data_IF_916930749629
#
_entry.id   IF_916930749629
#
_cell.length_a   1.000
_cell.length_b   1.000
_cell.length_c   1.000
_cell.angle_alpha   90.00
_cell.angle_beta   90.00
_cell.angle_gamma   90.00
#
_symmetry.space_group_name_H-M   'P 1'
#
loop_
_entity.id
_entity.type
_entity.pdbx_description
1 polymer ?
#
# COMPACT_ATOMS: atom_id res chain seq x y z
N UNK A 1 -79.35 3.67 -34.61
CA UNK A 1 -79.43 3.61 -33.12
C UNK A 1 -80.02 2.47 -33.25
N UNK A 2 -79.79 1.76 -31.59
CA UNK A 2 -80.14 0.80 -30.42
C UNK A 2 -79.36 0.42 -29.93
N UNK A 3 -79.14 0.83 -28.35
CA UNK A 3 -78.34 0.36 -27.38
C UNK A 3 -79.02 -0.92 -26.69
N UNK A 4 -77.71 -1.57 -26.23
CA UNK A 4 -77.87 -2.31 -24.77
C UNK A 4 -76.57 -3.04 -24.86
N UNK A 5 -75.32 -2.48 -23.42
CA UNK A 5 -75.15 -2.57 -22.75
C UNK A 5 -75.76 -4.11 -21.54
N UNK A 6 -74.02 -4.85 -21.30
CA UNK A 6 -74.42 -5.92 -19.89
C UNK A 6 -73.61 -6.79 -19.91
N UNK A 7 -72.45 -6.55 -19.65
CA UNK A 7 -71.43 -7.11 -18.03
C UNK A 7 -71.38 -8.88 -18.32
N UNK A 8 -70.27 -9.49 -18.22
CA UNK A 8 -69.50 -10.10 -16.88
C UNK A 8 -69.99 -11.62 -17.02
N UNK A 9 -69.43 -12.68 -17.55
CA UNK A 9 -68.36 -13.37 -16.55
C UNK A 9 -67.75 -13.86 -16.89
N UNK A 10 -66.02 -14.60 -15.92
CA UNK A 10 -65.28 -14.67 -16.43
C UNK A 10 -64.99 -16.75 -16.66
N UNK A 11 -64.44 -17.13 -17.16
CA UNK A 11 -63.56 -18.51 -16.95
C UNK A 11 -62.47 -18.63 -17.83
N UNK A 12 -60.90 -18.22 -17.18
CA UNK A 12 -60.11 -18.22 -16.94
C UNK A 12 -59.23 -19.76 -17.82
N UNK A 13 -58.20 -19.75 -18.70
CA UNK A 13 -57.61 -20.86 -19.04
C UNK A 13 -56.19 -20.07 -19.16
N UNK A 14 -55.31 -20.62 -18.04
CA UNK A 14 -53.95 -20.09 -17.75
C UNK A 14 -53.17 -20.62 -18.86
N UNK A 15 -52.46 -20.72 -19.47
CA UNK A 15 -51.03 -20.63 -20.52
C UNK A 15 -49.91 -19.43 -19.38
N UNK A 16 -49.25 -20.31 -19.03
CA UNK A 16 -47.51 -20.55 -18.69
C UNK A 16 -46.66 -20.35 -19.97
N UNK A 17 -46.04 -19.13 -19.58
CA UNK A 17 -44.79 -18.83 -20.12
C UNK A 17 -44.25 -17.75 -19.50
N UNK A 18 -43.83 -17.60 -18.50
CA UNK A 18 -43.01 -16.69 -17.87
C UNK A 18 -41.76 -17.14 -18.40
N UNK A 19 -41.62 -16.12 -19.85
CA UNK A 19 -40.02 -15.95 -20.25
C UNK A 19 -38.78 -15.68 -19.61
N UNK A 20 -38.11 -16.77 -18.98
CA UNK A 20 -36.97 -16.54 -18.30
C UNK A 20 -35.84 -15.51 -19.97
N UNK A 21 -36.03 -14.44 -19.60
CA UNK A 21 -34.87 -13.41 -19.78
C UNK A 21 -33.92 -13.63 -18.92
N UNK A 22 -32.44 -14.04 -19.75
CA UNK A 22 -31.15 -14.33 -19.22
C UNK A 22 -30.71 -12.50 -18.36
N UNK A 23 -31.07 -12.33 -17.60
CA UNK A 23 -30.49 -11.25 -16.40
C UNK A 23 -28.96 -11.63 -16.75
N UNK A 24 -28.09 -11.84 -17.33
CA UNK A 24 -26.67 -11.55 -17.76
C UNK A 24 -26.59 -10.17 -16.73
N UNK A 25 -26.63 -10.73 -15.51
CA UNK A 25 -25.53 -10.18 -14.29
C UNK A 25 -24.21 -9.54 -14.78
N UNK A 26 -24.21 -8.30 -16.21
CA UNK A 26 -23.05 -7.68 -15.88
C UNK A 26 -22.57 -8.00 -14.85
N UNK A 27 -21.45 -8.68 -14.44
CA UNK A 27 -20.33 -8.35 -13.18
C UNK A 27 -19.44 -7.71 -13.57
N UNK A 28 -19.70 -6.88 -12.24
CA UNK A 28 -18.38 -5.74 -12.33
C UNK A 28 -17.40 -6.52 -12.17
N UNK A 29 -16.89 -6.60 -13.32
CA UNK A 29 -15.71 -7.37 -13.46
C UNK A 29 -14.72 -5.78 -12.77
N UNK A 30 -14.63 -4.80 -11.95
CA UNK A 30 -13.48 -4.67 -11.55
C UNK A 30 -12.03 -5.24 -12.33
N UNK A 31 -12.35 -4.35 -13.61
CA UNK A 31 -11.01 -4.37 -14.35
C UNK A 31 -10.10 -3.41 -13.44
N UNK A 32 -9.23 -3.87 -12.48
CA UNK A 32 -8.55 -2.75 -12.08
C UNK A 32 -7.52 -2.79 -13.44
N UNK A 33 -7.80 -1.70 -14.12
CA UNK A 33 -7.04 -1.56 -15.26
C UNK A 33 -5.44 -1.17 -14.71
N UNK A 34 -4.30 -2.33 -14.21
CA UNK A 34 -3.34 -1.92 -14.10
C UNK A 34 -2.65 -1.32 -15.37
N UNK A 35 -3.39 0.03 -15.56
CA UNK A 35 -2.48 1.30 -16.23
C UNK A 35 -0.90 0.98 -15.46
N UNK A 36 0.02 0.62 -15.85
CA UNK A 36 1.32 0.62 -15.65
C UNK A 36 1.07 2.43 -15.72
N UNK A 37 1.11 3.32 -14.80
CA UNK A 37 1.41 4.50 -14.42
C UNK A 37 2.94 4.44 -14.50
N UNK A 38 3.12 5.29 -15.79
CA UNK A 38 4.98 5.28 -15.60
C UNK A 38 5.29 6.33 -14.61
N UNK A 39 5.83 6.01 -12.75
CA UNK A 39 5.27 6.90 -11.62
C UNK A 39 6.29 6.61 -11.32
N UNK A 40 7.04 7.94 -10.73
CA UNK A 40 8.12 7.85 -9.73
C UNK A 40 7.11 7.83 -8.04
N UNK A 41 6.80 7.07 -7.10
CA UNK A 41 5.77 7.35 -5.80
C UNK A 41 6.99 7.91 -5.13
N UNK A 42 5.86 8.56 -4.12
CA UNK A 42 6.75 9.66 -3.15
C UNK A 42 5.30 9.34 -1.74
N UNK A 43 6.22 8.42 -0.57
CA UNK A 43 5.96 8.29 0.33
C UNK A 43 6.65 9.67 1.85
N UNK A 44 5.64 9.95 2.42
CA UNK A 44 6.27 10.89 3.71
C UNK A 44 4.90 9.98 5.22
N UNK A 45 5.94 9.98 5.78
CA UNK A 45 5.35 8.91 6.87
C UNK A 45 5.95 9.52 8.66
N UNK A 46 5.34 9.59 9.48
CA UNK A 46 5.99 10.33 10.64
C UNK A 46 4.88 9.12 11.90
N UNK A 47 6.22 8.37 12.76
CA UNK A 47 5.16 7.82 13.74
C UNK A 47 5.99 7.31 14.59
N UNK A 48 5.67 6.21 15.28
CA UNK A 48 6.05 5.13 16.60
C UNK A 48 6.18 3.70 15.83
N UNK A 49 7.23 3.02 15.84
CA UNK A 49 6.79 1.88 15.67
C UNK A 49 7.77 1.19 14.37
N UNK A 50 7.54 0.26 13.97
CA UNK A 50 8.16 -0.32 12.81
C UNK A 50 7.63 -0.16 11.22
N UNK A 51 8.76 1.15 10.16
CA UNK A 51 8.42 0.79 9.06
C UNK A 51 9.58 0.15 8.32
N UNK A 52 8.88 -0.79 7.44
CA UNK A 52 9.43 -1.61 6.05
C UNK A 52 9.70 -1.29 4.58
N UNK A 53 10.50 -1.05 4.04
CA UNK A 53 10.05 -0.63 2.59
C UNK A 53 11.21 -1.42 1.70
N UNK A 54 10.28 -1.82 0.42
CA UNK A 54 11.44 -2.83 -0.30
C UNK A 54 11.24 -1.84 -1.79
N UNK A 55 12.35 -1.94 -2.36
CA UNK A 55 12.04 -1.38 -3.81
C UNK A 55 13.49 -0.55 -4.26
N UNK A 56 12.75 0.27 -5.11
CA UNK A 56 14.32 1.09 -6.06
C UNK A 56 13.88 2.61 -5.19
N UNK A 57 15.15 3.54 -5.24
CA UNK A 57 14.80 4.57 -5.33
C UNK A 57 15.75 5.52 -4.14
N UNK A 58 14.97 6.64 -3.34
CA UNK A 58 16.17 6.98 -2.24
C UNK A 58 14.95 7.23 -1.53
N UNK A 59 15.39 6.92 0.12
CA UNK A 59 14.97 6.87 1.15
C UNK A 59 15.89 7.80 2.19
N UNK A 60 14.96 8.56 2.60
CA UNK A 60 15.88 9.69 3.99
C UNK A 60 14.82 9.14 5.15
N UNK A 61 15.69 9.31 6.40
CA UNK A 61 14.57 8.44 7.74
C UNK A 61 16.02 9.21 8.54
N UNK A 62 14.80 9.62 9.83
CA UNK A 62 15.61 10.16 11.15
C UNK A 62 14.73 9.26 12.59
N UNK A 63 15.69 9.60 13.37
CA UNK A 63 14.39 8.89 14.33
C UNK A 63 15.03 7.95 14.81
N UNK A 64 14.44 7.73 16.55
CA UNK A 64 15.46 7.14 17.96
C UNK A 64 15.13 5.44 17.61
N UNK A 65 16.22 4.52 17.53
CA UNK A 65 15.62 2.64 17.28
C UNK A 65 16.93 2.12 16.02
N UNK A 66 16.37 1.06 16.11
CA UNK A 66 17.44 0.17 15.02
C UNK A 66 17.03 0.50 13.82
N UNK A 67 18.19 0.70 12.75
CA UNK A 67 18.04 0.42 11.18
C UNK A 67 18.43 -0.30 10.82
N UNK A 68 17.78 -1.03 9.78
CA UNK A 68 18.12 -2.43 9.31
C UNK A 68 18.44 -2.06 7.55
N UNK A 69 19.64 -2.16 7.28
CA UNK A 69 19.51 -2.51 5.78
C UNK A 69 20.11 -2.82 4.75
N UNK A 70 19.38 -3.68 3.81
CA UNK A 70 20.30 -4.75 2.95
C UNK A 70 19.97 -4.00 1.59
N UNK A 71 21.02 -4.22 0.65
CA UNK A 71 21.18 -4.04 -0.73
C UNK A 71 21.16 -5.32 -1.22
N UNK A 72 20.69 -5.45 -2.21
CA UNK A 72 20.35 -6.67 -3.07
C UNK A 72 21.12 -6.81 -4.35
N UNK A 73 21.20 -5.56 -4.58
CA UNK A 73 21.88 -5.78 -6.24
C UNK A 73 23.87 -4.83 -5.68
N UNK A 74 23.69 -4.85 -4.87
CA UNK A 74 25.60 -4.09 -4.35
C UNK A 74 26.25 -2.51 -4.72
N UNK A 75 24.92 -1.58 -5.55
CA UNK A 75 24.59 -0.78 -5.66
C UNK A 75 24.06 0.98 -4.81
N UNK A 76 23.59 -0.35 -3.53
CA UNK A 76 23.19 0.91 -3.08
C UNK A 76 24.36 2.31 -2.48
N UNK A 77 24.24 3.46 -2.05
CA UNK A 77 24.78 4.34 -1.47
C UNK A 77 23.80 4.62 -0.13
N UNK A 78 24.64 4.25 0.81
CA UNK A 78 24.20 3.70 2.46
C UNK A 78 24.96 4.86 3.30
N UNK A 79 24.53 6.25 3.59
CA UNK A 79 24.84 7.06 4.59
C UNK A 79 23.89 7.27 5.92
N UNK A 80 24.72 6.58 6.96
CA UNK A 80 23.87 6.39 8.37
C UNK A 80 25.39 7.81 9.41
N UNK A 81 24.69 8.32 10.36
CA UNK A 81 24.71 9.39 10.98
C UNK A 81 24.21 9.27 12.34
N UNK A 82 24.62 9.54 13.55
CA UNK A 82 24.06 9.52 14.84
C UNK A 82 23.30 7.94 15.27
N UNK A 83 24.35 7.26 15.67
CA UNK A 83 24.30 5.93 15.88
C UNK A 83 25.11 5.30 16.59
N UNK A 84 24.84 4.18 17.89
CA UNK A 84 25.72 3.89 18.73
C UNK A 84 26.60 2.36 18.25
N UNK A 85 25.96 1.43 17.48
CA UNK A 85 26.76 0.47 16.97
C UNK A 85 26.58 -0.07 15.92
N UNK A 86 27.03 -0.34 15.11
CA UNK A 86 27.08 -0.96 13.61
C UNK A 86 27.03 -2.61 13.62
N UNK A 87 26.69 -3.47 12.97
CA UNK A 87 26.92 -5.09 12.87
C UNK A 87 26.57 -5.17 11.31
N UNK A 88 27.64 -5.94 10.70
CA UNK A 88 27.11 -6.62 9.53
C UNK A 88 26.48 -7.94 9.98
N UNK A 89 25.98 -8.92 8.79
CA UNK A 89 25.54 -9.67 9.06
C UNK A 89 26.38 -10.93 7.44
N UNK A 90 26.03 -12.14 8.03
CA UNK A 90 26.66 -13.01 6.69
C UNK A 90 25.93 -12.68 5.24
N UNK A 91 24.41 -12.54 6.09
CA UNK A 91 23.40 -12.95 4.82
C UNK A 91 23.01 -11.49 3.85
N UNK A 92 24.10 -10.05 4.30
CA UNK A 92 23.93 -8.62 3.60
C UNK A 92 23.11 -8.00 4.24
N UNK A 93 22.29 -8.32 5.48
CA UNK A 93 22.45 -7.13 6.22
C UNK A 93 22.96 -6.60 6.93
N UNK A 94 22.75 -5.13 7.26
CA UNK A 94 23.47 -4.10 8.41
C UNK A 94 22.81 -3.83 8.89
N UNK A 95 22.94 -3.73 10.30
CA UNK A 95 21.98 -3.20 11.33
C UNK A 95 23.00 -2.08 11.66
N UNK A 96 22.12 -1.01 12.46
CA UNK A 96 22.83 0.15 12.82
C UNK A 96 21.80 0.42 14.55
N UNK A 97 22.66 0.20 15.46
CA UNK A 97 21.91 0.63 16.65
C UNK A 97 21.71 1.42 17.57
N UNK A 98 20.89 2.19 18.08
CA UNK A 98 21.06 3.70 18.94
C UNK A 98 21.22 5.03 18.02
N UNK A 99 20.15 3.98 16.95
CA UNK A 99 20.03 6.00 16.05
C UNK A 99 19.52 6.37 16.45
N UNK A 100 19.98 8.33 15.98
CA UNK A 100 19.47 9.73 16.82
C UNK A 100 19.77 10.35 15.70
N UNK A 101 20.45 9.92 14.92
CA UNK A 101 20.70 11.32 13.41
C UNK A 101 19.72 10.53 12.18
N UNK A 102 20.20 10.72 10.85
CA UNK A 102 19.80 10.87 9.63
C UNK A 102 20.41 9.71 8.86
N UNK A 103 19.70 9.19 7.92
CA UNK A 103 20.11 7.89 6.97
C UNK A 103 19.59 8.33 5.89
N UNK A 104 20.66 8.39 4.56
CA UNK A 104 20.75 8.68 3.13
C UNK A 104 20.86 7.70 2.87
N UNK A 105 19.63 6.64 1.99
CA UNK A 105 20.05 5.44 0.92
C UNK A 105 19.56 5.72 -0.24
N UNK A 106 20.33 5.45 -1.36
CA UNK A 106 19.83 5.26 -2.61
C UNK A 106 20.54 4.08 -3.41
N UNK A 107 19.61 3.20 -3.94
CA UNK A 107 19.57 2.06 -4.46
C UNK A 107 18.51 1.24 -5.99
N UNK A 108 19.10 0.79 -6.53
CA UNK A 108 18.12 0.19 -7.52
C UNK A 108 17.50 -1.39 -7.05
N UNK A 109 17.72 -1.89 -5.53
CA UNK A 109 16.98 -3.04 -5.27
C UNK A 109 17.61 -3.21 -3.47
N UNK A 110 16.92 -2.04 -2.79
CA UNK A 110 16.87 -2.26 -1.47
C UNK A 110 15.84 -2.79 -0.43
N UNK A 111 16.47 -3.17 0.60
CA UNK A 111 15.45 -3.82 1.86
C UNK A 111 15.66 -2.99 2.78
N UNK A 112 14.57 -1.85 3.71
CA UNK A 112 15.05 -1.04 4.81
C UNK A 112 14.14 -1.05 5.83
N UNK A 113 14.27 -1.70 7.06
CA UNK A 113 13.58 -1.38 8.18
C UNK A 113 13.99 -0.81 8.87
N UNK A 114 12.97 0.30 9.75
CA UNK A 114 13.32 0.93 11.50
C UNK A 114 12.19 0.47 12.10
N UNK A 115 12.88 0.28 13.14
CA UNK A 115 12.21 0.09 14.48
C UNK A 115 12.40 0.88 15.20
N UNK A 116 11.55 2.18 16.13
CA UNK A 116 11.57 2.96 16.38
C UNK A 116 10.50 4.15 16.89
N UNK A 117 11.42 5.32 17.42
CA UNK A 117 9.90 6.33 18.11
C UNK A 117 10.43 7.61 17.62
N UNK A 118 8.99 8.62 16.86
CA UNK A 118 9.46 9.63 16.63
C UNK A 118 10.81 9.32 14.86
N UNK A 119 9.57 8.58 14.49
CA UNK A 119 10.61 8.11 12.91
C UNK A 119 9.78 9.43 12.07
N UNK A 120 11.03 10.14 11.13
CA UNK A 120 10.12 10.81 10.30
C UNK A 120 11.15 10.14 8.90
N UNK A 121 9.97 9.74 8.19
CA UNK A 121 10.69 9.55 6.68
C UNK A 121 10.15 9.46 5.72
N UNK A 122 10.82 9.69 4.60
CA UNK A 122 10.71 9.98 2.89
C UNK A 122 11.32 9.03 1.89
N UNK A 123 10.52 8.52 1.29
CA UNK A 123 11.11 7.73 0.46
C UNK A 123 10.35 7.92 -0.92
N UNK A 124 11.20 8.32 -2.21
CA UNK A 124 10.77 8.29 -3.69
C UNK A 124 11.35 7.35 -4.54
N UNK A 125 10.45 6.59 -5.32
CA UNK A 125 10.74 5.43 -5.63
C UNK A 125 9.35 4.64 -6.52
N UNK A 126 9.68 3.57 -6.58
CA UNK A 126 8.79 2.44 -6.84
C UNK A 126 9.16 1.29 -5.91
N UNK A 127 8.36 0.91 -5.36
CA UNK A 127 8.68 -0.29 -4.25
C UNK A 127 6.93 -0.72 -3.47
N UNK A 128 7.08 -1.39 -2.51
CA UNK A 128 6.46 -1.12 -1.66
C UNK A 128 6.97 -0.99 0.09
N UNK A 129 5.48 -0.64 1.11
CA UNK A 129 5.81 0.21 2.21
C UNK A 129 5.02 -0.92 3.04
N UNK A 130 5.49 -1.17 4.15
CA UNK A 130 4.70 -1.57 5.40
C UNK A 130 4.78 -0.90 6.74
N UNK A 131 3.57 0.05 7.40
CA UNK A 131 3.54 0.47 8.44
C UNK A 131 2.54 0.34 9.41
N UNK A 132 3.16 -0.44 10.73
CA UNK A 132 3.16 -0.97 11.55
C UNK A 132 3.13 -0.34 12.94
N UNK A 133 1.91 0.38 13.94
CA UNK A 133 2.49 1.39 14.70
C UNK A 133 1.45 2.20 15.13
N UNK A 134 1.98 3.59 15.37
CA UNK A 134 1.15 4.95 15.48
C UNK A 134 2.03 5.96 14.72
N UNK A 135 1.14 6.89 13.94
CA UNK A 135 1.20 7.81 13.43
C UNK A 135 0.41 8.33 12.02
N UNK A 136 1.20 8.94 11.32
CA UNK A 136 0.65 9.30 10.01
C UNK A 136 0.89 9.19 8.72
N UNK A 137 1.26 9.01 6.87
CA UNK A 137 1.15 9.13 6.23
C UNK A 137 0.84 9.82 5.23
N UNK A 138 1.66 10.06 4.16
CA UNK A 138 0.72 10.62 2.66
C UNK A 138 1.44 9.65 1.72
N UNK A 139 0.66 9.07 0.60
CA UNK A 139 1.38 8.28 -0.50
C UNK A 139 0.73 9.02 -1.20
N UNK A 140 1.76 10.14 -2.58
CA UNK A 140 1.20 10.35 -3.67
C UNK A 140 0.23 11.89 -3.10
N UNK A 141 0.54 12.58 -1.84
CA UNK A 141 -0.54 13.14 -1.56
C UNK A 141 -1.59 12.98 -0.62
N UNK A 142 -1.91 11.44 -0.73
CA UNK A 142 -3.30 10.55 0.25
C UNK A 142 -2.74 10.54 1.39
N UNK A 143 -3.68 10.63 1.99
CA UNK A 143 -3.28 10.92 3.57
C UNK A 143 -3.56 9.55 3.91
N UNK A 144 -2.97 8.50 4.99
CA UNK A 144 -3.55 7.33 5.65
C UNK A 144 -2.93 7.09 7.27
N UNK A 145 -3.50 6.59 8.08
CA UNK A 145 -3.23 5.95 9.12
C UNK A 145 -1.75 5.15 9.12
N UNK A 146 -1.28 5.31 10.21
CA UNK A 146 0.36 4.33 10.72
C UNK A 146 -0.25 3.42 11.54
N UNK A 147 -0.71 2.28 11.83
CA UNK A 147 -1.73 1.48 12.82
C UNK A 147 -1.42 0.74 12.96
N UNK A 148 -1.37 -0.47 14.38
CA UNK A 148 -1.16 -1.36 14.76
C UNK A 148 -2.14 -2.56 13.86
N UNK A 149 -3.18 -2.28 13.61
CA UNK A 149 -3.92 -3.21 12.80
C UNK A 149 -3.53 -3.75 11.03
N UNK A 150 -2.62 -3.02 10.76
CA UNK A 150 -2.20 -2.94 9.10
C UNK A 150 -0.78 -3.79 9.03
N UNK A 151 -0.80 -4.86 10.12
CA UNK A 151 0.32 -5.57 10.76
C UNK A 151 0.26 -6.52 8.49
N UNK A 152 0.56 -6.76 7.87
CA UNK A 152 0.96 -7.20 7.15
C UNK A 152 0.27 -6.67 5.55
N UNK A 153 -0.32 -5.56 5.70
CA UNK A 153 -0.74 -4.48 4.51
C UNK A 153 0.64 -3.82 3.86
N UNK A 154 0.51 -4.36 2.56
CA UNK A 154 1.43 -3.22 1.74
C UNK A 154 0.88 -2.30 1.31
N UNK A 155 1.46 -1.34 1.30
CA UNK A 155 1.18 -0.14 0.75
C UNK A 155 2.25 0.48 -0.26
N UNK A 156 1.73 0.42 -1.77
CA UNK A 156 2.30 0.34 -2.81
C UNK A 156 2.63 1.79 -3.08
N UNK A 157 4.27 2.07 -3.12
CA UNK A 157 4.55 3.25 -3.06
C UNK A 157 4.83 3.90 -4.19
N UNK A 158 5.15 3.56 -5.64
CA UNK A 158 4.84 3.55 -6.55
C UNK A 158 4.36 2.32 -7.79
N UNK A 159 4.09 2.72 -9.16
CA UNK A 159 3.87 1.70 -9.91
C UNK A 159 5.23 0.83 -9.95
#
# INVERSE_FOLDING_TARGET
>A
MKRTLSLLLATMLVVVSLGFAPAVLAGDAGAEADAKVAGIGKLSAQGDGIAALSGKGIIDLSGNGVLWVKDLNGDAKIEVTGYGSMKRFADGWVQYSGVHGNAHIKGSSMRVIIAGVNVDLQAKGRGKAMLWGHGAYTINGKPGQWENNNFGKFLTVGP
#
